data_IF_139317461975
#
_entry.id   IF_139317461975
#
_cell.length_a   1.000
_cell.length_b   1.000
_cell.length_c   1.000
_cell.angle_alpha   90.00
_cell.angle_beta   90.00
_cell.angle_gamma   90.00
#
_symmetry.space_group_name_H-M   'P 1'
#
loop_
_entity.id
_entity.type
_entity.pdbx_description
1 polymer ?
#
# COMPACT_ATOMS: atom_id res chain seq x y z
N UNK A 1 -8.00 17.89 13.98
CA UNK A 1 -7.52 17.33 12.04
C UNK A 1 -6.63 19.29 12.24
N UNK A 2 -7.25 20.59 12.45
CA UNK A 2 -6.03 21.53 11.90
C UNK A 2 -4.87 21.09 12.53
N UNK A 3 -4.71 20.91 13.79
CA UNK A 3 -3.49 20.90 14.54
C UNK A 3 -2.57 19.69 14.06
N UNK A 4 -2.96 18.43 12.80
CA UNK A 4 -2.37 17.87 12.72
C UNK A 4 -1.50 18.39 11.31
N UNK A 5 -2.57 19.13 10.24
CA UNK A 5 -2.25 19.44 9.38
C UNK A 5 -1.18 20.93 9.61
N UNK A 6 -1.18 21.25 11.07
CA UNK A 6 0.03 22.46 11.23
C UNK A 6 1.61 21.43 11.44
N UNK A 7 1.92 20.25 11.62
CA UNK A 7 2.82 19.27 11.36
C UNK A 7 3.41 19.64 10.67
N UNK A 8 5.16 19.57 10.37
CA UNK A 8 6.30 18.99 9.59
C UNK A 8 5.51 17.65 8.84
N UNK A 9 5.62 17.51 7.66
CA UNK A 9 5.37 16.65 7.18
C UNK A 9 5.86 15.52 7.57
N UNK A 10 7.39 15.47 8.37
CA UNK A 10 7.99 13.87 8.57
C UNK A 10 6.84 13.95 10.31
N UNK A 11 6.95 14.72 10.68
CA UNK A 11 6.03 13.94 11.89
C UNK A 11 4.44 13.42 11.74
N UNK A 12 3.91 14.14 10.78
CA UNK A 12 2.87 13.66 10.07
C UNK A 12 2.60 12.05 9.29
N UNK A 13 3.93 12.08 8.89
CA UNK A 13 3.86 10.45 8.03
C UNK A 13 4.14 9.55 9.31
N UNK A 14 4.85 9.91 10.74
CA UNK A 14 5.35 8.92 12.02
C UNK A 14 3.80 8.89 12.91
N UNK A 15 3.45 10.18 12.62
CA UNK A 15 1.91 9.63 13.05
C UNK A 15 0.68 8.94 12.94
N UNK A 16 0.92 9.07 11.33
CA UNK A 16 0.21 8.39 10.43
C UNK A 16 0.70 6.80 10.27
N UNK A 17 1.79 6.65 10.31
CA UNK A 17 2.00 4.94 10.56
C UNK A 17 1.80 4.32 11.63
N UNK A 18 1.93 5.44 12.59
CA UNK A 18 1.76 4.65 14.10
C UNK A 18 0.46 4.22 14.33
N UNK A 19 -0.48 5.31 13.87
CA UNK A 19 -1.83 5.26 13.80
C UNK A 19 -2.28 3.66 12.77
N UNK A 20 -1.91 3.68 11.56
CA UNK A 20 -2.40 2.78 10.60
C UNK A 20 -2.20 1.06 10.98
N UNK A 21 -0.88 1.40 11.88
CA UNK A 21 -0.33 0.08 12.67
C UNK A 21 -1.06 -0.01 13.34
N UNK A 22 -1.45 0.43 14.29
CA UNK A 22 -2.60 0.08 15.16
C UNK A 22 -3.97 -0.41 14.97
N UNK A 23 -4.38 0.21 13.82
CA UNK A 23 -5.63 -0.40 12.97
C UNK A 23 -5.26 -1.16 11.64
N UNK A 24 -4.60 -1.97 11.64
CA UNK A 24 -3.55 -2.94 10.91
C UNK A 24 -5.60 -4.04 11.29
N UNK A 25 -5.60 -4.46 9.78
CA UNK A 25 -6.63 -4.85 9.58
C UNK A 25 -6.33 -6.72 10.00
N UNK A 26 -7.72 -7.59 9.91
CA UNK A 26 -6.97 -9.05 10.18
C UNK A 26 -6.41 -8.97 8.43
N UNK A 27 -7.64 -8.53 7.58
CA UNK A 27 -6.80 -9.16 5.96
C UNK A 27 -5.41 -8.75 5.66
N UNK A 28 -4.85 -7.54 6.09
CA UNK A 28 -3.93 -6.78 6.23
C UNK A 28 -2.53 -8.28 7.26
N UNK A 29 -3.02 -8.43 8.19
CA UNK A 29 -1.87 -9.72 8.69
C UNK A 29 -1.84 -10.75 7.85
N UNK A 30 -3.01 -11.50 7.57
CA UNK A 30 -3.20 -12.10 6.72
C UNK A 30 -2.47 -12.02 5.33
N UNK A 31 -2.67 -10.58 4.47
CA UNK A 31 -1.41 -10.69 3.88
C UNK A 31 0.18 -10.73 4.26
N UNK A 32 0.24 -10.36 5.02
CA UNK A 32 1.70 -9.90 5.55
C UNK A 32 2.51 -11.63 5.77
N UNK A 33 1.57 -12.73 6.27
CA UNK A 33 1.49 -14.04 6.69
C UNK A 33 2.26 -14.79 4.91
N UNK A 34 1.16 -14.19 3.81
CA UNK A 34 1.51 -14.92 2.79
C UNK A 34 2.42 -14.34 2.00
N UNK A 35 2.97 -12.93 2.02
CA UNK A 35 4.22 -12.45 1.42
C UNK A 35 5.29 -13.27 2.41
N UNK A 36 5.04 -13.27 3.25
CA UNK A 36 6.26 -14.39 4.23
C UNK A 36 6.77 -15.62 3.67
N UNK A 37 5.40 -16.14 3.30
CA UNK A 37 5.56 -17.38 2.95
C UNK A 37 5.80 -17.57 1.60
N UNK A 38 6.07 -16.48 0.92
CA UNK A 38 6.98 -16.39 -0.26
C UNK A 38 8.60 -16.32 -0.12
N UNK A 39 8.93 -15.63 0.65
CA UNK A 39 9.91 -15.46 1.12
C UNK A 39 9.99 -13.82 0.64
N UNK A 40 9.52 -13.06 0.56
CA UNK A 40 9.53 -12.00 -0.47
C UNK A 40 9.55 -10.54 0.88
N UNK A 41 10.78 -9.85 0.39
CA UNK A 41 11.11 -8.81 1.25
C UNK A 41 10.35 -7.48 0.53
N UNK A 42 9.47 -7.39 1.37
CA UNK A 42 8.68 -5.82 1.66
C UNK A 42 9.24 -5.19 3.45
N UNK A 43 8.51 -3.99 2.71
CA UNK A 43 7.77 -3.17 3.78
C UNK A 43 6.78 -2.66 4.23
N UNK A 44 5.94 -3.18 5.58
CA UNK A 44 4.79 -2.83 5.72
C UNK A 44 4.70 -1.30 6.36
N UNK A 45 3.10 -0.62 5.70
CA UNK A 45 2.98 0.47 5.70
C UNK A 45 4.25 1.92 5.45
N UNK A 46 5.17 1.58 4.15
CA UNK A 46 5.68 2.23 4.21
C UNK A 46 5.16 3.49 3.01
N UNK A 47 5.69 4.53 3.87
CA UNK A 47 5.31 5.98 3.30
C UNK A 47 6.17 6.65 2.50
N UNK A 48 5.48 7.42 1.57
CA UNK A 48 6.22 8.36 0.56
C UNK A 48 5.93 9.97 0.83
N UNK A 49 7.01 10.84 0.70
CA UNK A 49 6.80 11.72 0.90
C UNK A 49 6.27 13.16 -0.57
N UNK A 50 6.91 12.61 -1.85
CA UNK A 50 6.86 13.25 -2.42
C UNK A 50 6.43 12.61 -3.72
N UNK A 51 5.62 13.59 -4.61
CA UNK A 51 5.28 14.86 -4.26
C UNK A 51 4.24 15.14 -3.30
N UNK A 52 3.20 13.91 -3.10
CA UNK A 52 2.29 13.83 -2.13
C UNK A 52 2.69 13.22 -1.52
N UNK A 53 2.34 13.17 0.28
CA UNK A 53 2.16 12.68 1.19
C UNK A 53 1.35 11.17 0.87
N UNK A 54 1.56 9.82 1.37
CA UNK A 54 1.23 8.99 0.47
C UNK A 54 1.68 7.27 1.95
N UNK A 55 1.13 6.97 2.21
CA UNK A 55 1.11 5.40 2.90
C UNK A 55 0.83 4.33 2.06
N UNK A 56 1.53 3.52 1.61
CA UNK A 56 1.08 1.92 0.77
C UNK A 56 0.77 1.42 2.24
N UNK A 57 -0.10 0.18 2.24
CA UNK A 57 -0.16 -1.10 2.86
C UNK A 57 1.28 -1.82 2.84
N UNK A 58 1.72 -2.48 1.79
CA UNK A 58 3.16 -2.88 1.66
C UNK A 58 3.80 -2.32 0.48
N UNK A 59 5.03 -2.54 0.37
CA UNK A 59 5.94 -2.10 -0.85
C UNK A 59 6.92 -3.22 -0.77
N UNK A 60 7.13 -3.80 -1.86
CA UNK A 60 8.09 -4.86 -2.36
C UNK A 60 9.36 -3.51 -3.28
N UNK A 61 10.34 -3.40 -2.39
CA UNK A 61 11.31 -2.82 -3.32
C UNK A 61 11.96 -3.20 -4.70
N UNK A 62 11.88 -4.70 -4.79
CA UNK A 62 13.40 -5.20 -5.52
C UNK A 62 12.06 -5.02 -6.54
N UNK A 63 10.30 -5.07 -6.76
CA UNK A 63 9.57 -5.18 -7.92
C UNK A 63 9.26 -3.78 -8.09
N UNK A 64 9.35 -2.88 -7.52
CA UNK A 64 8.99 -1.40 -7.51
C UNK A 64 7.51 -1.35 -7.23
N UNK A 65 6.83 -2.40 -6.47
CA UNK A 65 5.26 -2.57 -6.89
C UNK A 65 5.16 -2.51 -5.36
N UNK A 66 4.11 -1.20 -5.31
CA UNK A 66 3.19 -0.97 -4.38
C UNK A 66 1.82 -1.73 -4.02
N UNK A 67 1.21 -2.13 -2.73
CA UNK A 67 -0.13 -3.30 -2.77
C UNK A 67 -0.62 -2.55 -1.58
N UNK A 68 -1.98 -2.37 -2.07
CA UNK A 68 -2.98 -1.78 -0.97
C UNK A 68 -4.61 -2.40 -1.29
N UNK A 69 -4.49 -2.79 0.09
CA UNK A 69 -5.51 -3.28 0.39
C UNK A 69 -6.85 -2.64 0.79
N UNK A 70 -8.13 -2.71 -0.51
CA UNK A 70 -9.04 -1.92 -0.42
C UNK A 70 -10.29 -2.60 0.71
N UNK A 71 -10.72 -1.81 1.33
CA UNK A 71 -11.91 -1.68 2.09
C UNK A 71 -13.01 -1.39 1.67
N UNK A 72 -14.33 -1.37 2.08
CA UNK A 72 -15.57 -0.85 1.71
C UNK A 72 -15.11 0.66 1.64
N UNK A 73 -14.50 1.26 2.81
CA UNK A 73 -14.39 2.84 2.32
C UNK A 73 -14.10 3.78 1.66
N UNK A 74 -13.54 2.93 0.54
CA UNK A 74 -13.14 3.41 -1.06
C UNK A 74 -14.38 4.02 -1.68
N UNK A 75 -14.81 5.74 -1.62
CA UNK A 75 -15.36 5.66 -2.16
C UNK A 75 -15.47 6.58 -3.62
N UNK A 76 -14.43 6.64 -4.03
CA UNK A 76 -13.98 6.96 -5.48
C UNK A 76 -12.72 6.56 -5.82
N UNK A 77 -13.15 5.33 -7.13
CA UNK A 77 -12.10 5.11 -7.72
C UNK A 77 -11.44 5.68 -8.53
N UNK A 78 -12.23 6.66 -9.32
CA UNK A 78 -11.62 7.65 -10.61
C UNK A 78 -10.69 8.18 -9.94
N UNK A 79 -10.93 8.47 -8.98
CA UNK A 79 -9.62 9.30 -8.00
C UNK A 79 -8.61 8.60 -7.67
N UNK A 80 -8.42 7.52 -7.24
CA UNK A 80 -7.68 6.51 -6.47
C UNK A 80 -6.54 6.41 -8.05
N UNK A 81 -7.76 5.96 -9.60
CA UNK A 81 -6.96 5.50 -10.25
C UNK A 81 -5.98 6.44 -10.89
N UNK A 82 -6.30 8.10 -10.95
CA UNK A 82 -5.46 9.04 -11.59
C UNK A 82 -4.16 9.49 -10.82
N UNK A 83 -4.79 9.17 -9.11
CA UNK A 83 -3.43 9.04 -8.03
C UNK A 83 -2.45 8.17 -8.52
N UNK A 84 -3.33 6.34 -8.79
CA UNK A 84 -2.33 5.91 -8.58
C UNK A 84 -1.40 5.75 -10.44
N UNK A 85 -1.92 6.40 -11.37
CA UNK A 85 -1.19 6.36 -12.51
C UNK A 85 -0.03 7.74 -12.38
N UNK A 86 -0.30 8.87 -11.39
CA UNK A 86 0.52 9.60 -11.35
C UNK A 86 1.90 9.36 -10.35
N UNK A 87 1.12 8.14 -9.09
CA UNK A 87 2.45 8.24 -8.13
C UNK A 87 3.53 7.18 -8.94
N UNK A 88 2.57 6.14 -10.34
CA UNK A 88 3.46 5.40 -11.01
C UNK A 88 4.36 6.25 -11.91
N UNK A 89 3.71 7.28 -12.42
CA UNK A 89 4.63 8.27 -13.56
C UNK A 89 5.49 9.24 -12.91
N UNK A 90 5.82 9.67 -11.77
CA UNK A 90 6.16 10.48 -10.82
C UNK A 90 7.33 9.47 -10.38
N UNK A 91 7.15 8.07 -9.44
CA UNK A 91 7.79 7.44 -8.61
C UNK A 91 8.54 6.51 -8.95
N UNK A 92 7.93 5.97 -10.20
CA UNK A 92 8.28 5.20 -11.01
C UNK A 92 7.72 3.70 -10.37
N UNK A 93 6.54 3.70 -9.38
CA UNK A 93 6.10 2.94 -8.45
C UNK A 93 4.32 2.48 -8.85
N UNK A 94 4.52 1.11 -9.51
CA UNK A 94 3.31 0.84 -9.65
C UNK A 94 2.41 0.06 -8.29
N UNK A 95 1.20 0.29 -8.64
CA UNK A 95 0.06 0.31 -7.42
C UNK A 95 -0.84 -1.21 -7.69
N UNK A 96 -0.89 -2.03 -6.98
CA UNK A 96 -1.82 -3.03 -7.61
C UNK A 96 -2.66 -2.85 -5.79
N UNK A 97 -4.15 -3.03 -6.08
CA UNK A 97 -5.07 -2.87 -5.70
C UNK A 97 -5.75 -4.45 -5.39
N UNK A 98 -5.52 -5.34 -4.16
CA UNK A 98 -6.47 -6.25 -3.72
C UNK A 98 -7.57 -5.73 -2.28
N UNK A 99 -8.73 -6.51 -3.11
CA UNK A 99 -9.66 -6.02 -2.17
C UNK A 99 -9.82 -7.00 -0.56
N UNK A 100 -10.27 -6.94 0.53
CA UNK A 100 -9.89 -7.82 1.39
C UNK A 100 -11.16 -9.16 1.23
N UNK A 101 -12.21 -8.95 -0.04
CA UNK A 101 -12.26 -10.11 0.03
C UNK A 101 -11.13 -11.34 -1.22
N UNK A 102 -10.63 -10.86 -1.97
CA UNK A 102 -9.54 -11.28 -2.86
C UNK A 102 -8.44 -11.90 -1.83
N UNK A 103 -8.09 -11.17 -0.88
CA UNK A 103 -7.09 -11.16 0.26
C UNK A 103 -7.34 -12.55 1.15
N UNK A 104 -8.99 -12.72 1.49
CA UNK A 104 -9.29 -13.60 2.35
C UNK A 104 -9.68 -14.88 1.52
N UNK A 105 -9.63 -15.09 0.09
CA UNK A 105 -9.98 -16.23 -0.76
C UNK A 105 -8.48 -16.75 -1.06
N UNK A 106 -7.68 -15.93 -0.79
CA UNK A 106 -6.04 -16.50 -1.57
C UNK A 106 -6.03 -15.97 -2.71
N UNK A 107 -6.77 -15.28 -3.61
CA UNK A 107 -6.92 -14.64 -4.78
C UNK A 107 -5.44 -14.02 -5.04
N UNK A 108 -4.40 -14.56 -5.43
CA UNK A 108 -2.95 -13.21 -5.52
C UNK A 108 -2.56 -14.01 -7.02
N UNK A 109 -3.03 -14.37 -7.40
CA UNK A 109 -3.12 -14.93 -9.14
C UNK A 109 -2.18 -13.15 -9.58
N UNK A 110 -2.72 -12.36 -9.49
CA UNK A 110 -2.20 -10.73 -9.82
C UNK A 110 -0.87 -10.44 -9.85
N UNK A 111 -0.57 -10.61 -8.45
CA UNK A 111 0.38 -10.49 -7.43
C UNK A 111 1.28 -11.66 -7.92
N UNK A 112 1.44 -12.90 -7.93
CA UNK A 112 1.83 -13.84 -8.27
C UNK A 112 2.39 -13.55 -9.99
N UNK A 113 1.80 -13.02 -11.22
CA UNK A 113 2.04 -12.89 -11.99
C UNK A 113 2.88 -11.58 -12.05
N UNK A 114 2.51 -10.66 -11.77
CA UNK A 114 3.32 -9.07 -11.57
C UNK A 114 5.36 -9.41 -11.09
N UNK A 115 4.92 -9.98 -10.02
CA UNK A 115 6.19 -11.11 -9.63
C UNK A 115 7.09 -11.55 -10.59
N UNK A 116 6.76 -12.53 -10.90
CA UNK A 116 7.28 -13.54 -12.19
C UNK A 116 7.62 -12.78 -13.54
N UNK A 117 6.84 -11.19 -14.08
CA UNK A 117 7.04 -10.16 -14.88
C UNK A 117 7.83 -9.86 -14.72
N UNK A 118 8.48 -9.40 -13.54
CA UNK A 118 9.54 -8.62 -13.03
C UNK A 118 10.39 -8.96 -12.99
N UNK A 119 11.08 -9.97 -12.70
CA UNK A 119 12.23 -10.42 -12.55
C UNK A 119 13.26 -10.28 -13.46
#
# INVERSE_FOLDING_TARGET
>A
MEYFCQLPLKKRHAINVARLRKAATETELLFRDFLASLGASYRFQQGFYTPYYRIVDFYLPKHKLAIEIDGPSHQDPAHDRRMDAWFERVRGIRILRLTNDQVLRGEFQALNDFIRESR
#
